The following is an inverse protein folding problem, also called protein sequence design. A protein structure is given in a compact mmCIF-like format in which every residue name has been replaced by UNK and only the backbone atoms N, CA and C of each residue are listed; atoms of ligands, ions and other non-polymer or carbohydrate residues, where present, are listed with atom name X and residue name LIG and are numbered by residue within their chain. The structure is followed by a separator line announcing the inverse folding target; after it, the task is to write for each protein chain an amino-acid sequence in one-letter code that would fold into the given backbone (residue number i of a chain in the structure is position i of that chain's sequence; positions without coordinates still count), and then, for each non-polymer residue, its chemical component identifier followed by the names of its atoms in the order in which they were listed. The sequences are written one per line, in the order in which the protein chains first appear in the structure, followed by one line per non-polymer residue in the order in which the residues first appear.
data_IF_873285920096
#
_entry.id   IF_873285920096
#
_cell.length_a   1.000
_cell.length_b   1.000
_cell.length_c   1.000
_cell.angle_alpha   90.00
_cell.angle_beta   90.00
_cell.angle_gamma   90.00
#
_symmetry.space_group_name_H-M   'P 1'
#
loop_
_entity.id
_entity.type
_entity.pdbx_description
1 polymer ?
#
# COMPACT_ATOMS: atom_id res chain seq x y z
N UNK A 1 -53.93 -27.32 -28.49
CA UNK A 1 -53.27 -27.81 -28.34
C UNK A 1 -51.53 -27.02 -28.30
N UNK A 2 -51.02 -26.56 -27.05
CA UNK A 2 -49.97 -25.22 -27.12
C UNK A 2 -48.86 -26.13 -25.95
N UNK A 3 -47.92 -26.58 -26.96
CA UNK A 3 -46.74 -26.76 -26.18
C UNK A 3 -45.38 -26.56 -27.12
N UNK A 4 -45.24 -25.25 -26.08
CA UNK A 4 -43.35 -25.71 -26.45
C UNK A 4 -43.06 -24.85 -25.15
N UNK A 5 -41.93 -25.44 -24.30
CA UNK A 5 -41.18 -25.38 -23.35
C UNK A 5 -40.50 -24.23 -22.80
N UNK A 6 -39.93 -23.76 -22.42
CA UNK A 6 -38.40 -23.27 -21.65
C UNK A 6 -37.60 -22.87 -22.24
N UNK A 7 -37.20 -21.45 -21.67
CA UNK A 7 -35.76 -20.75 -21.26
C UNK A 7 -35.80 -20.05 -20.33
N UNK A 8 -35.51 -20.05 -18.74
CA UNK A 8 -35.29 -18.52 -17.97
C UNK A 8 -34.19 -18.48 -18.62
N UNK A 9 -33.97 -17.09 -19.05
CA UNK A 9 -32.61 -16.25 -18.92
C UNK A 9 -31.94 -16.44 -17.23
N UNK A 10 -31.28 -17.18 -16.98
CA UNK A 10 -29.95 -16.89 -15.44
C UNK A 10 -28.99 -16.36 -16.34
N UNK A 11 -28.83 -14.98 -15.61
CA UNK A 11 -27.34 -14.37 -16.18
C UNK A 11 -26.32 -15.05 -15.09
N UNK A 12 -25.61 -15.90 -16.06
CA UNK A 12 -24.36 -15.94 -15.62
C UNK A 12 -23.93 -14.74 -14.83
N UNK A 13 -23.94 -14.22 -13.81
CA UNK A 13 -22.96 -13.02 -13.40
C UNK A 13 -21.77 -14.11 -12.43
N UNK A 14 -20.84 -14.38 -13.68
CA UNK A 14 -19.86 -14.68 -12.97
C UNK A 14 -18.84 -13.14 -12.78
N UNK A 15 -19.08 -13.02 -11.31
CA UNK A 15 -18.72 -12.22 -10.51
C UNK A 15 -17.31 -12.49 -10.21
N UNK A 16 -16.27 -11.53 -11.50
CA UNK A 16 -14.82 -12.19 -11.27
C UNK A 16 -14.52 -10.91 -10.32
N UNK A 17 -14.34 -11.80 -8.85
CA UNK A 17 -13.46 -11.42 -8.39
C UNK A 17 -12.41 -10.82 -8.42
N UNK A 18 -11.87 -9.66 -9.52
CA UNK A 18 -10.16 -9.16 -9.44
C UNK A 18 -10.17 -8.69 -8.05
N UNK A 19 -8.95 -9.47 -7.44
CA UNK A 19 -8.42 -9.18 -6.17
C UNK A 19 -7.39 -8.46 -6.80
N UNK A 20 -8.04 -7.01 -6.81
CA UNK A 20 -7.08 -5.54 -6.89
C UNK A 20 -5.83 -5.63 -5.69
N UNK A 21 -4.70 -6.38 -5.70
CA UNK A 21 -3.92 -6.33 -5.42
C UNK A 21 -3.37 -4.52 -5.22
N UNK A 22 -3.45 -3.71 -4.65
CA UNK A 22 -2.64 -2.37 -4.43
C UNK A 22 -1.57 -2.84 -3.68
N UNK A 23 -0.72 -3.53 -4.89
CA UNK A 23 0.84 -3.32 -3.92
C UNK A 23 0.96 -1.95 -4.87
N UNK A 24 0.70 -0.98 -4.28
CA UNK A 24 1.38 0.55 -4.37
C UNK A 24 2.74 0.33 -4.49
N UNK A 25 3.89 0.55 -4.99
CA UNK A 25 4.96 0.86 -5.20
C UNK A 25 5.19 1.98 -5.29
N UNK A 26 6.55 2.66 -4.03
CA UNK A 26 6.91 3.93 -3.74
C UNK A 26 6.92 4.85 -4.71
N UNK A 27 5.99 5.46 -6.00
CA UNK A 27 6.09 6.18 -7.07
C UNK A 27 7.21 7.72 -6.85
N UNK A 28 7.69 7.82 -7.45
CA UNK A 28 8.35 9.56 -7.03
C UNK A 28 7.68 10.58 -6.57
N UNK A 29 6.26 10.31 -8.10
CA UNK A 29 5.72 12.13 -8.41
C UNK A 29 4.06 11.87 -7.57
N UNK A 30 3.90 10.88 -7.25
CA UNK A 30 2.36 10.56 -6.92
C UNK A 30 2.63 9.08 -5.21
N UNK A 31 3.78 9.12 -4.24
CA UNK A 31 3.84 8.62 -3.61
C UNK A 31 2.53 6.89 -3.43
N UNK A 32 1.86 6.24 -2.40
CA UNK A 32 2.26 6.88 -1.36
C UNK A 32 3.15 7.10 0.05
N UNK A 33 3.48 8.26 0.49
CA UNK A 33 3.68 8.39 1.73
C UNK A 33 3.64 7.32 3.27
N UNK A 34 3.97 6.48 3.94
CA UNK A 34 4.16 5.75 4.57
C UNK A 34 4.05 4.40 4.27
N UNK A 35 4.34 3.88 3.72
CA UNK A 35 4.47 2.40 2.68
C UNK A 35 5.83 1.86 3.28
N UNK A 36 5.91 0.92 4.16
CA UNK A 36 6.91 0.21 4.36
C UNK A 36 6.85 -1.13 3.80
N UNK A 37 8.16 -1.47 3.06
CA UNK A 37 7.81 -2.74 2.22
C UNK A 37 9.58 -3.04 2.78
N UNK A 38 9.35 -4.59 2.17
CA UNK A 38 10.94 -5.33 2.45
C UNK A 38 11.52 -5.31 1.53
N UNK A 39 12.38 -4.55 0.90
CA UNK A 39 13.04 -4.38 -0.44
C UNK A 39 14.59 -4.34 -0.57
N UNK A 40 15.51 -4.78 -1.34
CA UNK A 40 16.94 -5.00 -1.92
C UNK A 40 17.17 -3.59 -2.43
N UNK A 41 17.99 -2.92 -2.19
CA UNK A 41 18.54 -1.44 -2.77
C UNK A 41 19.92 -2.49 -3.56
N UNK A 42 20.05 -1.37 -4.72
CA UNK A 42 21.82 -1.99 -5.22
C UNK A 42 22.46 -1.39 -4.49
N UNK A 43 22.77 -0.76 -3.83
CA UNK A 43 23.86 0.08 -2.61
C UNK A 43 23.96 -1.02 -1.81
N UNK A 44 23.00 -2.73 -1.42
CA UNK A 44 23.62 -2.56 -0.12
C UNK A 44 23.31 -4.38 -0.35
N UNK A 45 24.08 -5.28 0.32
CA UNK A 45 23.98 -6.67 0.15
C UNK A 45 23.10 -7.63 0.09
N UNK A 46 21.87 -7.12 0.79
CA UNK A 46 20.73 -8.23 1.79
C UNK A 46 19.33 -7.15 1.27
N UNK A 47 18.13 -8.11 1.95
CA UNK A 47 17.14 -7.23 1.81
C UNK A 47 17.05 -6.68 3.30
N UNK A 48 16.22 -5.61 3.33
CA UNK A 48 15.84 -4.52 4.40
C UNK A 48 14.20 -3.82 4.26
N UNK A 49 13.66 -3.55 5.53
CA UNK A 49 12.67 -2.39 4.98
C UNK A 49 12.81 -0.89 5.18
N UNK A 50 12.21 -0.65 3.78
CA UNK A 50 12.36 0.44 3.40
C UNK A 50 11.28 1.10 2.90
N UNK A 51 11.28 2.51 3.63
CA UNK A 51 9.73 3.55 4.13
C UNK A 51 9.69 4.09 3.14
N UNK A 52 8.27 4.29 1.99
CA UNK A 52 8.43 5.53 1.14
C UNK A 52 7.77 6.88 2.08
N UNK A 53 8.68 7.63 1.83
CA UNK A 53 8.58 8.91 2.32
C UNK A 53 8.75 10.20 1.34
N UNK A 54 8.10 11.36 1.81
CA UNK A 54 8.43 12.34 1.10
C UNK A 54 9.14 13.34 1.53
N UNK A 55 9.96 13.82 0.31
CA UNK A 55 11.28 14.72 0.36
C UNK A 55 11.18 15.54 1.33
N UNK A 56 10.14 16.21 2.38
CA UNK A 56 10.02 16.93 3.03
C UNK A 56 10.46 16.01 4.71
N UNK A 57 9.87 15.08 4.35
CA UNK A 57 9.90 13.88 5.93
C UNK A 57 11.35 13.13 5.89
N UNK A 58 11.71 12.86 4.74
CA UNK A 58 13.08 12.44 4.50
C UNK A 58 14.19 13.56 5.09
N UNK A 59 14.28 14.88 4.78
CA UNK A 59 14.83 16.03 5.37
C UNK A 59 14.51 16.22 7.18
N UNK A 60 13.15 16.26 7.20
CA UNK A 60 13.27 16.38 8.53
C UNK A 60 13.19 15.21 9.68
N UNK A 61 13.16 14.18 9.05
CA UNK A 61 13.70 12.53 10.60
C UNK A 61 15.45 12.26 10.27
N UNK A 62 15.96 13.12 9.04
CA UNK A 62 17.53 13.20 8.93
C UNK A 62 18.11 14.16 9.05
N UNK A 63 17.65 15.22 9.54
CA UNK A 63 18.12 16.82 10.50
C UNK A 63 18.83 17.36 8.86
N UNK A 64 18.15 17.39 7.73
CA UNK A 64 18.56 18.12 6.59
C UNK A 64 19.84 17.28 5.88
N UNK A 65 20.45 15.93 6.65
CA UNK A 65 20.96 15.29 6.30
C UNK A 65 21.36 14.65 4.54
N UNK A 66 19.89 13.97 4.71
CA UNK A 66 19.55 13.35 3.61
C UNK A 66 18.28 13.53 2.82
N UNK A 67 18.34 13.80 1.47
CA UNK A 67 17.26 14.04 0.70
C UNK A 67 16.64 12.91 -0.93
N UNK A 68 15.68 13.04 -1.19
CA UNK A 68 15.50 12.38 -2.35
C UNK A 68 16.51 12.66 -3.70
N UNK A 69 17.47 11.33 -3.96
CA UNK A 69 18.40 11.57 -4.57
C UNK A 69 17.93 12.52 -6.24
N UNK A 70 16.69 12.23 -6.66
CA UNK A 70 16.30 12.60 -7.31
C UNK A 70 15.41 14.27 -7.26
N UNK A 71 15.68 15.18 -7.67
CA UNK A 71 15.47 17.05 -7.23
C UNK A 71 13.93 16.80 -7.73
N UNK A 72 13.50 16.35 -8.74
CA UNK A 72 12.24 16.40 -9.19
C UNK A 72 11.00 15.57 -8.36
N UNK A 73 11.40 14.48 -7.94
CA UNK A 73 10.62 13.44 -6.67
C UNK A 73 10.30 13.94 -5.73
N UNK A 74 8.82 13.92 -5.54
CA UNK A 74 8.10 14.09 -4.05
C UNK A 74 8.24 13.18 -3.35
N UNK A 75 8.80 11.89 -3.66
CA UNK A 75 8.76 10.93 -2.87
C UNK A 75 9.80 10.07 -3.30
N UNK A 76 10.15 9.21 -2.32
CA UNK A 76 11.61 8.71 -2.45
C UNK A 76 11.49 7.51 -0.91
N UNK A 77 12.59 6.65 -1.18
CA UNK A 77 12.36 5.06 -0.89
C UNK A 77 13.37 5.76 0.35
N UNK A 78 13.15 5.54 1.38
CA UNK A 78 14.50 5.54 2.70
C UNK A 78 14.36 4.50 3.69
N UNK A 79 15.63 3.93 3.08
CA UNK A 79 16.50 2.95 4.01
C UNK A 79 16.44 3.13 5.27
N UNK A 80 15.68 1.51 6.01
CA UNK A 80 16.02 1.63 7.67
C UNK A 80 17.30 1.74 8.14
N UNK A 81 18.54 1.18 6.95
CA UNK A 81 19.73 1.52 7.17
C UNK A 81 20.65 2.72 7.68
N UNK A 82 19.97 3.72 6.72
CA UNK A 82 20.03 5.14 6.46
C UNK A 82 19.54 5.52 8.00
N UNK A 83 18.53 5.47 8.32
CA UNK A 83 17.81 5.79 9.79
C UNK A 83 18.18 5.31 10.90
N UNK A 84 18.54 4.03 11.29
CA UNK A 84 19.08 3.53 12.19
C UNK A 84 20.66 3.86 12.63
N UNK A 85 21.38 3.49 11.14
CA UNK A 85 22.79 3.26 11.14
C UNK A 85 23.43 3.82 10.48
N UNK A 86 22.99 5.05 9.89
CA UNK A 86 23.56 6.57 9.39
C UNK A 86 24.19 6.46 8.01
N UNK A 87 24.19 4.68 7.68
CA UNK A 87 24.84 3.91 6.35
C UNK A 87 23.96 3.80 5.22
N UNK A 88 24.70 4.69 3.84
CA UNK A 88 23.71 4.61 2.86
C UNK A 88 24.09 3.43 2.26
N UNK A 89 25.05 2.34 2.78
CA UNK A 89 25.48 1.59 1.41
C UNK A 89 26.22 0.24 2.83
N UNK A 90 26.20 -0.89 2.13
CA UNK A 90 27.12 -1.93 2.30
C UNK A 90 25.84 -3.11 2.73
N UNK A 91 26.50 -3.54 3.94
CA UNK A 91 25.83 -4.52 4.84
C UNK A 91 25.04 -4.00 6.08
N UNK A 92 23.83 -4.85 5.83
CA UNK A 92 22.52 -4.62 6.53
C UNK A 92 22.44 -4.81 7.82
N UNK A 93 22.23 -3.86 9.08
CA UNK A 93 21.69 -4.17 10.08
C UNK A 93 21.21 -5.01 10.53
N UNK A 94 21.01 -5.99 11.73
CA UNK A 94 20.10 -6.55 12.10
C UNK A 94 18.64 -6.70 12.32
N UNK A 95 18.59 -5.35 12.87
CA UNK A 95 17.26 -3.94 12.91
C UNK A 95 16.64 -3.85 11.96
N UNK A 96 17.63 -3.93 10.87
CA UNK A 96 16.78 -3.25 9.66
C UNK A 96 16.77 -4.47 8.77
N UNK A 97 17.30 -6.12 8.47
CA UNK A 97 16.85 -7.30 7.88
C UNK A 97 15.56 -7.54 7.88
N UNK A 98 15.15 -7.71 6.60
CA UNK A 98 13.77 -8.70 6.54
C UNK A 98 13.88 -9.46 5.29
N UNK A 99 12.50 -10.46 5.03
CA UNK A 99 12.66 -11.58 4.12
C UNK A 99 11.86 -10.98 3.31
N UNK A 100 12.08 -11.15 2.07
CA UNK A 100 10.52 -10.49 1.03
C UNK A 100 9.47 -11.70 1.50
N UNK A 101 8.17 -10.45 0.73
CA UNK A 101 6.80 -11.17 1.31
C UNK A 101 7.06 -10.90 3.02
N UNK A 102 7.54 -10.86 3.51
CA UNK A 102 7.16 -10.82 5.50
C UNK A 102 6.14 -8.99 5.43
N UNK A 103 5.42 -9.16 6.13
CA UNK A 103 4.65 -8.12 6.73
C UNK A 103 6.12 -7.53 7.79
N UNK A 104 5.80 -5.93 7.69
CA UNK A 104 6.29 -5.05 8.78
C UNK A 104 5.57 -5.11 9.91
N UNK A 105 6.09 -5.30 11.22
CA UNK A 105 5.43 -5.14 11.93
C UNK A 105 4.12 -4.29 12.43
N UNK A 106 4.74 -3.23 12.17
CA UNK A 106 3.75 -1.81 12.44
C UNK A 106 2.72 -1.69 11.06
N UNK A 107 2.88 -2.34 10.19
CA UNK A 107 1.45 -2.30 9.17
C UNK A 107 0.62 -2.59 9.09
N UNK A 108 0.41 -3.68 10.66
CA UNK A 108 -1.04 -3.50 10.96
C UNK A 108 -1.68 -2.51 11.95
N UNK A 109 -0.55 -1.48 12.03
CA UNK A 109 -1.06 -0.06 12.95
C UNK A 109 -0.28 1.00 12.83
N UNK A 110 -0.02 1.40 11.78
CA UNK A 110 -0.05 3.15 11.79
C UNK A 110 -0.04 3.99 10.53
N UNK A 111 -1.73 4.16 10.02
CA UNK A 111 -1.65 5.24 9.45
C UNK A 111 -1.96 6.40 10.91
N UNK A 112 -1.35 7.75 11.39
CA UNK A 112 -1.84 8.40 12.16
C UNK A 112 -3.32 8.22 11.42
N UNK A 113 -4.76 8.95 12.45
CA UNK A 113 -5.91 9.47 11.88
C UNK A 113 -6.07 10.03 10.92
N UNK A 114 -6.30 9.64 9.96
CA UNK A 114 -7.73 10.23 8.94
C UNK A 114 -8.61 8.88 8.65
N UNK A 115 -9.39 8.51 10.11
CA UNK A 115 -10.16 7.61 10.21
C UNK A 115 -11.52 8.53 9.03
N UNK A 116 -11.35 7.88 7.83
CA UNK A 116 -12.19 8.22 6.37
C UNK A 116 -13.42 6.68 7.13
N UNK A 117 -14.28 7.05 7.72
CA UNK A 117 -15.56 6.44 7.99
C UNK A 117 -16.43 6.47 6.96
N UNK A 118 -16.10 6.68 6.18
CA UNK A 118 -17.05 6.84 4.95
C UNK A 118 -17.10 5.52 4.42
N UNK A 119 -16.28 4.68 3.98
CA UNK A 119 -16.52 3.24 3.25
C UNK A 119 -17.69 1.89 4.29
N UNK A 120 -17.79 2.85 5.43
CA UNK A 120 -18.94 2.02 6.62
C UNK A 120 -20.20 2.44 5.69
N UNK A 121 -20.71 3.69 5.38
CA UNK A 121 -22.10 4.48 5.01
C UNK A 121 -22.04 3.85 3.55
N UNK A 122 -21.46 3.56 2.98
CA UNK A 122 -21.73 3.35 1.23
C UNK A 122 -22.57 2.06 1.53
N UNK A 123 -22.01 0.86 2.37
CA UNK A 123 -22.54 -0.17 2.56
C UNK A 123 -23.98 -0.32 3.40
N UNK A 124 -24.28 0.53 4.10
CA UNK A 124 -25.84 0.56 4.71
C UNK A 124 -26.56 1.37 3.86
N UNK A 125 -26.01 2.04 3.07
CA UNK A 125 -27.11 2.93 2.01
C UNK A 125 -27.36 2.17 0.77
N UNK A 126 -26.70 1.35 0.42
CA UNK A 126 -26.64 -0.36 -0.83
C UNK A 126 -27.71 -1.33 -0.11
N UNK A 127 -27.46 -1.71 1.47
CA UNK A 127 -28.41 -2.60 1.67
C UNK A 127 -29.66 -1.89 1.90
N UNK A 128 -30.12 -0.82 2.16
CA UNK A 128 -31.29 0.03 2.51
C UNK A 128 -31.94 0.22 1.08
N UNK A 129 -31.28 0.51 0.20
CA UNK A 129 -31.71 0.72 -1.40
C UNK A 129 -32.02 -0.30 -1.54
N UNK A 130 -31.90 -1.45 -1.53
CA UNK A 130 -31.89 -3.12 -2.43
C UNK A 130 -33.09 -3.95 -1.31
N UNK A 131 -33.05 -3.43 -0.12
CA UNK A 131 -34.50 -3.58 0.94
C UNK A 131 -35.96 -2.88 0.22
N UNK A 132 -36.01 -1.63 0.03
CA UNK A 132 -36.58 -0.97 -0.70
C UNK A 132 -37.39 -1.19 -2.21
N UNK A 133 -36.08 -1.56 -3.03
CA UNK A 133 -36.72 -2.51 -4.31
C UNK A 133 -37.34 -3.69 -4.73
N UNK A 134 -37.62 -4.27 -3.22
CA UNK A 134 -38.20 -5.62 -2.96
C UNK A 134 -39.51 -5.42 -2.35
N UNK A 135 -40.33 -4.86 -2.94
CA UNK A 135 -42.18 -5.08 -2.73
C UNK A 135 -42.47 -4.80 -3.88
#
# INVERSE_FOLDING_TARGET
MFTHLNKKIQPCICILLLSIDLSQSCKAFTGPEGQIKCMKLDQYDDYQWVSCLSRGSVERISKGQYTCGNRLAKYCRYSCEIEIYGSNSGSIGPQCKCTPGQQHPTSSASSPEMSSTAHMIIIGVFLATLMITSC
#
